data_IF_594876191352
#
_entry.id   IF_594876191352
#
_cell.length_a   1.000
_cell.length_b   1.000
_cell.length_c   1.000
_cell.angle_alpha   90.00
_cell.angle_beta   90.00
_cell.angle_gamma   90.00
#
_symmetry.space_group_name_H-M   'P 1'
#
loop_
_entity.id
_entity.type
_entity.pdbx_description
1 polymer ?
#
# COMPACT_ATOMS: atom_id res chain seq x y z
N UNK A 1 -2.70 13.51 -7.40
CA UNK A 1 -1.73 14.02 -6.79
C UNK A 1 -2.65 14.99 -6.47
N UNK A 2 -3.45 16.07 -6.89
CA UNK A 2 -4.09 17.30 -6.52
C UNK A 2 -5.03 16.87 -5.33
N UNK A 3 -5.77 15.57 -5.43
CA UNK A 3 -6.92 15.30 -5.06
C UNK A 3 -6.82 14.89 -3.34
N UNK A 4 -5.36 14.21 -3.46
CA UNK A 4 -4.68 13.27 -2.40
C UNK A 4 -3.69 14.00 -1.60
N UNK A 5 -3.42 15.76 -2.08
CA UNK A 5 -2.41 16.19 -1.50
C UNK A 5 -2.19 16.98 -0.23
N UNK A 6 -3.49 16.96 0.24
CA UNK A 6 -3.61 17.28 1.90
C UNK A 6 -3.36 16.07 2.65
N UNK A 7 -3.83 14.57 2.79
CA UNK A 7 -3.55 13.76 3.07
C UNK A 7 -2.44 13.12 3.30
N UNK A 8 -1.58 13.98 1.67
CA UNK A 8 -0.61 13.21 2.00
C UNK A 8 0.32 14.08 3.11
N UNK A 9 0.44 15.14 2.82
CA UNK A 9 0.86 16.85 3.86
C UNK A 9 0.95 16.45 5.22
N UNK A 10 -0.17 15.51 5.58
CA UNK A 10 -0.71 15.40 6.78
C UNK A 10 -0.03 14.14 7.31
N UNK A 11 -0.11 13.02 6.37
CA UNK A 11 1.05 12.21 6.95
C UNK A 11 2.22 12.03 6.75
N UNK A 12 2.75 12.50 5.88
CA UNK A 12 4.13 12.56 5.56
C UNK A 12 4.60 13.97 6.67
N UNK A 13 3.88 15.00 7.12
CA UNK A 13 4.49 16.14 7.81
C UNK A 13 4.24 15.19 9.25
N UNK A 14 3.77 14.26 9.80
CA UNK A 14 3.87 14.07 11.54
C UNK A 14 4.92 12.82 10.80
N UNK A 15 5.13 11.84 9.85
CA UNK A 15 6.86 11.25 9.55
C UNK A 15 8.01 12.08 9.40
N UNK A 16 7.77 13.59 9.06
CA UNK A 16 8.95 14.27 9.07
C UNK A 16 9.78 14.17 10.28
N UNK A 17 9.56 14.42 11.24
CA UNK A 17 10.57 14.54 12.67
C UNK A 17 11.19 13.02 12.81
N UNK A 18 11.11 12.22 12.43
CA UNK A 18 11.34 10.66 12.24
C UNK A 18 12.34 10.02 11.12
N UNK A 19 11.82 10.41 9.88
CA UNK A 19 12.59 10.33 8.79
C UNK A 19 13.95 9.79 8.31
N UNK A 20 14.90 10.88 9.42
CA UNK A 20 16.29 10.57 9.50
C UNK A 20 16.39 9.32 10.35
N UNK A 21 15.98 8.82 10.98
CA UNK A 21 16.20 7.58 11.71
C UNK A 21 15.90 6.47 11.13
N UNK A 22 15.41 6.71 10.13
CA UNK A 22 14.25 5.27 9.51
C UNK A 22 15.54 5.11 7.91
N UNK A 23 16.23 4.00 8.22
CA UNK A 23 17.37 3.15 7.09
C UNK A 23 16.55 2.72 5.83
N UNK A 24 15.32 2.30 6.21
CA UNK A 24 14.65 1.65 4.79
C UNK A 24 13.15 1.43 5.09
N UNK A 25 12.39 2.17 3.40
CA UNK A 25 10.52 2.04 3.79
C UNK A 25 10.34 1.00 2.89
N UNK A 26 9.46 -0.01 3.18
CA UNK A 26 8.90 -0.46 3.12
C UNK A 26 7.56 0.05 2.92
N UNK A 27 7.26 -0.29 1.40
CA UNK A 27 6.09 0.54 0.84
C UNK A 27 5.04 -0.73 0.13
N UNK A 28 3.92 -0.74 0.37
CA UNK A 28 2.90 -1.46 -0.22
C UNK A 28 1.84 -0.39 -0.67
N UNK A 29 2.04 -0.64 -1.65
CA UNK A 29 1.18 -0.02 -2.94
C UNK A 29 0.00 -0.71 -3.56
N UNK A 30 -1.20 0.29 -3.88
CA UNK A 30 -2.46 -0.58 -4.11
C UNK A 30 -2.02 -1.12 -5.34
N UNK A 31 -2.12 -1.85 -6.48
CA UNK A 31 -2.17 -2.43 -7.81
C UNK A 31 -3.61 -2.14 -8.47
N UNK A 32 -4.34 -1.16 -9.05
CA UNK A 32 -5.35 -0.57 -9.86
C UNK A 32 -5.71 -1.84 -11.13
N UNK A 33 -4.58 -1.94 -11.81
CA UNK A 33 -4.72 -2.89 -13.00
C UNK A 33 -4.80 -4.38 -12.41
N UNK A 34 -4.40 -4.59 -10.78
CA UNK A 34 -5.12 -5.94 -10.51
C UNK A 34 -3.67 -6.59 -10.77
N UNK A 35 -3.79 -7.98 -9.49
CA UNK A 35 -2.03 -8.81 -9.75
C UNK A 35 -3.28 -10.47 -9.98
N UNK A 36 -2.18 -10.98 -10.66
CA UNK A 36 -2.84 -12.45 -10.71
C UNK A 36 -2.54 -13.11 -9.46
N UNK A 37 -1.21 -12.85 -8.88
CA UNK A 37 -1.00 -13.21 -7.61
C UNK A 37 -1.06 -12.18 -6.81
N UNK A 38 -1.32 -12.22 -5.46
CA UNK A 38 -1.69 -11.08 -4.53
C UNK A 38 -0.24 -10.28 -4.54
N UNK A 39 0.70 -10.38 -4.58
CA UNK A 39 1.78 -9.49 -4.61
C UNK A 39 2.38 -9.29 -5.80
N UNK A 40 3.46 -8.06 -6.01
CA UNK A 40 4.72 -8.32 -7.42
C UNK A 40 5.18 -7.26 -6.25
N UNK A 41 6.69 -7.93 -6.73
CA UNK A 41 7.86 -7.41 -6.16
C UNK A 41 8.98 -6.79 -7.80
N UNK A 42 9.84 -6.06 -7.09
CA UNK A 42 11.04 -4.94 -8.31
C UNK A 42 11.89 -5.29 -7.71
N UNK A 43 12.42 -4.93 -8.36
CA UNK A 43 14.26 -4.81 -8.15
C UNK A 43 14.95 -3.35 -8.63
N UNK A 44 13.85 -2.66 -9.53
CA UNK A 44 13.85 -1.67 -10.38
C UNK A 44 13.72 -0.32 -9.34
N UNK A 45 14.72 0.86 -9.45
CA UNK A 45 14.94 2.27 -8.55
C UNK A 45 13.48 2.83 -8.67
N UNK A 46 13.18 3.58 -8.49
CA UNK A 46 12.37 4.78 -8.68
C UNK A 46 12.80 6.16 -8.71
N UNK A 47 12.26 6.74 -9.83
CA UNK A 47 13.37 8.10 -10.32
C UNK A 47 12.32 8.91 -9.64
N UNK A 48 12.43 10.12 -8.94
CA UNK A 48 11.56 11.28 -8.63
C UNK A 48 12.32 12.64 -9.11
N UNK A 49 11.17 13.63 -9.39
CA UNK A 49 12.21 14.91 -9.40
C UNK A 49 13.35 15.55 -8.54
N UNK A 50 13.29 14.74 -7.82
CA UNK A 50 14.02 15.40 -6.39
C UNK A 50 15.51 14.01 -6.25
N UNK A 51 15.56 13.23 -7.18
CA UNK A 51 16.55 11.95 -6.92
C UNK A 51 15.76 10.63 -6.94
N UNK A 52 16.84 9.96 -7.07
CA UNK A 52 16.27 8.51 -7.13
C UNK A 52 15.79 7.77 -5.36
N UNK A 53 14.99 7.07 -5.78
CA UNK A 53 14.62 6.38 -4.72
C UNK A 53 15.25 4.99 -5.15
N UNK A 54 16.61 4.56 -4.17
CA UNK A 54 17.30 3.32 -4.63
C UNK A 54 15.96 1.61 -4.06
N UNK A 55 15.85 0.81 -4.69
CA UNK A 55 15.38 -0.08 -3.72
C UNK A 55 16.61 -1.39 -3.75
N UNK A 56 16.40 -1.41 -2.07
CA UNK A 56 16.80 -2.47 -1.67
C UNK A 56 17.01 -3.94 -1.99
N UNK A 57 17.59 -4.62 -2.97
CA UNK A 57 17.84 -5.26 -3.54
C UNK A 57 18.19 -6.80 -2.88
N UNK A 58 19.04 -6.89 -2.04
CA UNK A 58 19.01 -7.37 -1.06
C UNK A 58 17.68 -8.08 0.18
N UNK A 59 17.06 -6.97 0.40
CA UNK A 59 15.39 -6.83 1.23
C UNK A 59 14.92 -7.59 -0.07
N UNK A 60 14.54 -7.52 -1.11
CA UNK A 60 13.80 -7.77 -2.36
C UNK A 60 14.13 -9.65 -2.17
N UNK A 61 15.25 -9.45 -2.74
CA UNK A 61 16.01 -11.04 -2.88
C UNK A 61 15.63 -12.11 -1.83
N UNK A 62 15.99 -11.80 -0.54
CA UNK A 62 15.85 -12.34 0.92
C UNK A 62 14.02 -12.80 1.29
N UNK A 63 13.24 -11.89 0.84
CA UNK A 63 11.94 -11.55 0.85
C UNK A 63 11.07 -12.63 -0.40
N UNK A 64 11.74 -12.36 -1.52
CA UNK A 64 11.55 -12.94 -2.67
C UNK A 64 11.60 -14.65 -2.41
N UNK A 65 12.90 -15.06 -1.86
CA UNK A 65 13.33 -16.08 -1.51
C UNK A 65 12.45 -17.11 -0.34
N UNK A 66 11.38 -16.45 -0.14
CA UNK A 66 10.54 -17.01 1.32
C UNK A 66 9.22 -17.15 0.70
N UNK A 67 8.98 -16.86 -0.38
CA UNK A 67 8.26 -17.10 -1.38
C UNK A 67 8.27 -18.56 -2.12
N UNK A 68 6.93 -18.73 -2.18
CA UNK A 68 6.49 -19.66 -2.96
C UNK A 68 6.22 -19.97 -4.86
N UNK A 69 5.42 -19.24 -5.01
CA UNK A 69 5.54 -18.17 -5.85
C UNK A 69 6.47 -17.21 -6.56
N UNK A 70 6.59 -16.75 -7.73
CA UNK A 70 7.55 -15.54 -8.45
C UNK A 70 6.62 -14.82 -8.41
N UNK A 71 7.47 -13.74 -7.22
CA UNK A 71 6.58 -12.29 -7.05
C UNK A 71 7.29 -11.44 -8.06
N UNK A 72 7.99 -11.71 -8.98
CA UNK A 72 8.37 -11.06 -10.12
C UNK A 72 7.46 -11.21 -11.33
N UNK A 73 6.76 -12.02 -11.04
CA UNK A 73 6.29 -12.68 -12.86
C UNK A 73 5.19 -11.12 -13.26
N UNK A 74 4.86 -10.40 -12.29
CA UNK A 74 4.28 -9.22 -13.11
C UNK A 74 4.84 -8.20 -12.57
N UNK A 75 6.44 -8.02 -12.89
CA UNK A 75 7.06 -7.07 -12.43
C UNK A 75 6.47 -5.64 -13.03
N UNK A 76 6.40 -5.91 -14.26
CA UNK A 76 6.09 -4.61 -15.07
C UNK A 76 4.61 -3.97 -14.78
N UNK A 77 4.25 -4.59 -13.87
CA UNK A 77 2.62 -3.68 -12.94
C UNK A 77 3.00 -2.21 -12.51
N UNK A 78 4.62 -2.80 -11.82
CA UNK A 78 5.16 -1.32 -11.17
C UNK A 78 5.39 -0.49 -12.38
N UNK A 79 5.66 -0.30 -13.35
CA UNK A 79 6.05 0.65 -14.37
C UNK A 79 4.80 1.38 -14.24
N UNK A 80 3.51 1.14 -14.47
CA UNK A 80 2.62 1.98 -15.17
C UNK A 80 1.55 2.56 -13.62
N UNK A 81 1.86 2.03 -12.28
CA UNK A 81 1.41 2.06 -11.34
C UNK A 81 1.85 3.27 -10.39
N UNK A 82 0.92 4.01 -10.15
CA UNK A 82 1.62 5.13 -9.08
C UNK A 82 1.72 5.10 -7.77
N UNK A 83 0.95 4.21 -7.14
CA UNK A 83 0.36 3.66 -5.51
C UNK A 83 1.92 4.08 -4.76
N UNK A 84 3.27 3.70 -5.47
CA UNK A 84 4.16 3.78 -4.51
C UNK A 84 4.92 4.74 -5.18
N UNK A 85 5.01 5.38 -6.31
CA UNK A 85 5.71 6.44 -7.10
C UNK A 85 5.38 7.56 -6.09
N UNK A 86 4.13 7.98 -5.97
CA UNK A 86 3.98 8.96 -4.85
C UNK A 86 4.27 9.08 -3.90
N UNK A 87 4.21 7.67 -3.10
CA UNK A 87 5.02 7.42 -1.75
C UNK A 87 7.03 7.97 -1.76
N UNK A 88 7.21 7.43 -2.97
CA UNK A 88 8.70 7.83 -3.38
C UNK A 88 8.94 9.16 -3.53
N UNK A 89 8.14 9.94 -4.14
CA UNK A 89 8.27 11.60 -4.94
C UNK A 89 8.02 12.07 -2.89
N UNK A 90 7.00 11.91 -2.25
CA UNK A 90 7.45 12.58 -0.65
C UNK A 90 7.91 11.99 0.37
N UNK A 91 8.99 10.83 -0.10
CA UNK A 91 9.46 10.50 0.98
C UNK A 91 11.07 11.35 1.00
N UNK A 92 11.36 11.25 -0.70
CA UNK A 92 12.33 12.29 -1.27
C UNK A 92 12.31 13.45 -0.94
N UNK A 93 10.96 14.32 -0.74
CA UNK A 93 10.59 15.17 -0.56
C UNK A 93 10.87 15.68 0.94
N UNK A 94 10.63 15.08 1.76
CA UNK A 94 10.97 14.95 3.29
C UNK A 94 12.40 15.16 3.87
N UNK A 95 13.09 13.80 3.45
CA UNK A 95 14.42 13.71 3.42
C UNK A 95 15.27 14.77 2.67
N UNK A 96 16.37 14.71 3.64
CA UNK A 96 17.78 16.08 3.23
C UNK A 96 18.01 15.46 1.88
N UNK A 97 18.20 16.39 1.33
CA UNK A 97 19.07 15.99 -0.52
C UNK A 97 20.56 15.25 -0.24
N UNK A 98 20.93 15.24 0.53
CA UNK A 98 22.16 14.75 0.82
C UNK A 98 22.03 13.14 1.28
N UNK A 99 20.80 12.42 1.73
CA UNK A 99 21.16 11.49 2.36
C UNK A 99 20.16 10.24 0.92
N UNK A 100 20.53 9.26 1.20
CA UNK A 100 19.99 7.77 0.35
C UNK A 100 18.55 8.01 0.56
N UNK A 101 18.14 7.90 -0.24
CA UNK A 101 16.32 6.80 -0.12
C UNK A 101 16.85 5.71 -0.72
N UNK A 102 16.15 4.64 0.27
CA UNK A 102 16.12 2.94 -0.17
C UNK A 102 14.81 2.48 0.18
N UNK A 103 14.11 2.02 -0.67
CA UNK A 103 12.97 1.74 -0.24
C UNK A 103 12.70 0.14 -0.49
N UNK A 104 11.57 -0.40 -0.58
CA UNK A 104 10.99 -1.50 -0.91
C UNK A 104 10.23 -1.99 -1.38
N UNK A 105 9.62 -1.65 -2.96
CA UNK A 105 8.75 -1.56 -3.67
C UNK A 105 7.59 -2.66 -3.58
N UNK A 106 6.73 -2.79 -3.18
CA UNK A 106 5.78 -3.88 -3.63
C UNK A 106 4.27 -3.32 -3.73
N UNK A 107 3.66 -4.25 -4.40
CA UNK A 107 2.37 -3.86 -5.38
C UNK A 107 1.68 -5.00 -4.56
N UNK A 108 0.49 -4.52 -3.94
CA UNK A 108 -0.77 -5.42 -3.51
C UNK A 108 -1.78 -5.79 -4.60
N UNK A 109 -2.08 -6.75 -4.50
CA UNK A 109 -3.75 -6.43 -5.02
C UNK A 109 -4.62 -7.02 -4.60
N UNK A 110 -5.66 -6.89 -4.85
CA UNK A 110 -6.79 -7.00 -3.99
C UNK A 110 -7.44 -8.55 -3.22
N UNK A 111 -8.57 -8.07 -2.58
CA UNK A 111 -8.30 -9.09 -1.86
C UNK A 111 -10.04 -9.70 -1.90
N UNK A 112 -10.53 -9.59 -3.13
CA UNK A 112 -11.45 -9.38 -3.74
C UNK A 112 -11.98 -11.09 -3.87
N UNK A 113 -11.01 -11.92 -4.10
CA UNK A 113 -10.99 -13.83 -3.94
C UNK A 113 -11.75 -13.84 -2.57
N UNK A 114 -10.95 -13.55 -1.08
CA UNK A 114 -11.21 -13.72 -0.54
C UNK A 114 -12.92 -13.35 0.46
N UNK A 115 -12.84 -11.81 0.07
CA UNK A 115 -14.72 -11.49 0.11
C UNK A 115 -15.92 -12.71 -0.86
N UNK A 116 -15.39 -12.79 -2.06
CA UNK A 116 -16.00 -13.84 -2.92
C UNK A 116 -15.95 -15.29 -1.78
N UNK A 117 -15.14 -15.94 -1.60
CA UNK A 117 -14.77 -17.31 -1.26
C UNK A 117 -15.36 -17.52 0.62
N UNK A 118 -16.28 -16.25 0.77
CA UNK A 118 -15.99 -15.99 1.83
C UNK A 118 -15.25 -16.51 3.64
N UNK A 119 -13.79 -16.22 3.04
CA UNK A 119 -12.63 -16.14 3.90
C UNK A 119 -11.90 -15.34 4.45
N UNK A 120 -11.43 -15.32 5.47
CA UNK A 120 -10.51 -14.09 6.13
C UNK A 120 -9.43 -14.27 5.64
N UNK A 121 -9.17 -13.07 4.77
CA UNK A 121 -7.25 -13.13 4.62
C UNK A 121 -6.73 -13.76 5.44
N UNK A 122 -6.86 -13.90 7.11
CA UNK A 122 -5.75 -14.67 7.78
C UNK A 122 -5.51 -16.13 7.36
N UNK A 123 -6.72 -16.66 6.68
CA UNK A 123 -7.35 -17.55 6.35
C UNK A 123 -6.50 -18.27 4.92
N UNK A 124 -6.45 -17.22 4.28
CA UNK A 124 -5.88 -17.41 2.85
C UNK A 124 -4.75 -17.52 2.67
N UNK A 125 -3.88 -18.56 2.19
CA UNK A 125 -2.50 -19.26 2.36
C UNK A 125 -1.59 -18.36 1.55
N UNK A 126 -1.96 -17.90 0.30
CA UNK A 126 -0.98 -16.17 -0.23
C UNK A 126 -0.38 -15.48 0.71
N UNK A 127 -1.70 -14.75 1.10
CA UNK A 127 -1.52 -13.90 2.26
C UNK A 127 -0.68 -13.93 3.33
N UNK A 128 -0.85 -15.02 4.31
CA UNK A 128 -0.58 -15.79 5.29
C UNK A 128 0.98 -15.88 5.06
N UNK A 129 1.45 -16.62 3.59
CA UNK A 129 3.10 -16.74 3.29
C UNK A 129 3.44 -15.28 3.62
N UNK A 130 2.91 -14.31 2.59
CA UNK A 130 3.65 -13.44 2.48
C UNK A 130 3.83 -12.45 3.49
N UNK A 131 2.75 -12.28 4.42
CA UNK A 131 2.28 -11.92 5.59
C UNK A 131 3.70 -11.96 6.33
N UNK A 132 4.12 -13.52 6.55
CA UNK A 132 4.58 -14.09 7.43
C UNK A 132 6.16 -14.17 7.10
N UNK A 133 6.23 -14.00 5.79
CA UNK A 133 7.63 -13.86 4.72
C UNK A 133 8.63 -12.42 4.95
N UNK A 134 7.24 -11.69 5.01
CA UNK A 134 7.61 -10.10 4.81
C UNK A 134 7.93 -9.87 6.24
N UNK A 135 7.44 -10.42 7.65
CA UNK A 135 7.75 -9.88 9.25
C UNK A 135 8.93 -10.60 9.50
N UNK A 136 9.59 -11.72 8.94
CA UNK A 136 10.48 -12.21 9.20
C UNK A 136 11.69 -11.91 8.22
N UNK A 137 11.88 -10.93 6.95
CA UNK A 137 12.70 -10.56 6.64
C UNK A 137 12.88 -8.99 6.95
N UNK A 138 11.20 -8.30 7.59
CA UNK A 138 11.95 -7.00 8.37
C UNK A 138 12.87 -7.45 9.55
N UNK A 139 12.80 -8.38 10.29
CA UNK A 139 13.17 -8.45 11.74
C UNK A 139 14.72 -8.79 11.72
N UNK A 140 15.09 -9.61 10.65
CA UNK A 140 16.32 -9.91 9.98
C UNK A 140 16.98 -8.66 9.68
N UNK A 141 15.97 -8.08 9.35
CA UNK A 141 16.94 -6.49 8.67
C UNK A 141 17.42 -5.45 9.81
N UNK A 142 18.96 -5.38 9.32
CA UNK A 142 19.81 -4.27 10.36
C UNK A 142 19.01 -2.84 9.98
N UNK A 143 18.66 -1.96 11.05
CA UNK A 143 18.73 -0.58 11.50
C UNK A 143 16.73 -0.66 11.49
N UNK A 144 16.06 0.59 11.39
CA UNK A 144 15.19 1.07 11.64
C UNK A 144 14.44 0.50 10.16
N UNK A 145 13.38 -0.19 10.27
CA UNK A 145 11.96 -0.48 8.98
C UNK A 145 11.44 0.63 9.43
N UNK A 146 10.01 1.30 8.30
CA UNK A 146 9.20 1.88 8.12
C UNK A 146 8.41 1.00 6.96
N UNK A 147 6.91 0.57 7.73
CA UNK A 147 6.19 0.36 6.52
C UNK A 147 5.16 1.53 6.00
N UNK A 148 5.22 1.63 4.74
CA UNK A 148 4.06 2.56 4.12
C UNK A 148 2.98 1.88 3.48
N UNK A 149 1.60 2.13 4.12
CA UNK A 149 0.51 1.88 3.21
C UNK A 149 0.07 2.84 2.01
N UNK A 150 0.30 2.62 1.40
CA UNK A 150 -0.02 3.52 -0.30
C UNK A 150 -1.43 3.36 -0.71
N UNK A 151 -1.88 2.92 0.09
CA UNK A 151 -3.75 3.07 -0.03
C UNK A 151 -4.16 4.13 -0.91
N UNK A 152 -6.13 3.99 -0.88
CA UNK A 152 -6.72 5.05 -1.01
C UNK A 152 -7.97 4.37 -0.59
N UNK A 153 -9.26 4.92 -0.20
CA UNK A 153 -10.26 4.48 0.32
C UNK A 153 -11.17 4.74 -1.17
N UNK A 154 -12.69 5.03 -0.58
CA UNK A 154 -13.69 5.09 -1.46
C UNK A 154 -13.29 5.45 -3.01
N UNK A 155 -13.98 4.61 -4.56
CA UNK A 155 -13.44 4.69 -5.48
C UNK A 155 -14.75 4.53 -5.95
N UNK A 156 -16.11 5.60 -5.58
CA UNK A 156 -17.28 5.64 -6.03
C UNK A 156 -17.91 6.87 -7.28
N UNK A 157 -18.68 6.97 -7.72
CA UNK A 157 -19.18 8.20 -8.63
C UNK A 157 -18.53 7.50 -10.21
N UNK A 158 -19.91 8.65 -10.99
CA UNK A 158 -19.27 8.44 -12.67
C UNK A 158 -18.09 8.73 -12.77
N UNK A 159 -17.10 8.90 -12.09
CA UNK A 159 -15.61 8.77 -12.51
C UNK A 159 -15.24 7.70 -12.52
N UNK A 160 -15.61 6.51 -11.78
CA UNK A 160 -14.95 5.33 -11.36
C UNK A 160 -16.09 4.54 -11.99
N UNK A 161 -16.85 5.12 -12.69
CA UNK A 161 -17.70 4.15 -13.88
C UNK A 161 -19.03 3.88 -12.93
N UNK A 162 -19.08 4.47 -11.72
CA UNK A 162 -20.69 4.52 -11.38
C UNK A 162 -21.93 5.24 -11.52
N UNK A 163 -22.63 5.02 -10.89
CA UNK A 163 -24.14 5.49 -11.26
C UNK A 163 -24.66 7.22 -10.28
N UNK A 164 -24.14 6.32 -9.32
CA UNK A 164 -24.08 7.17 -8.17
C UNK A 164 -23.75 8.90 -8.18
N UNK A 165 -24.89 9.56 -7.25
CA UNK A 165 -25.01 11.46 -7.77
C UNK A 165 -24.25 11.05 -6.75
N UNK A 166 -23.80 12.22 -6.54
CA UNK A 166 -22.42 13.19 -5.87
C UNK A 166 -23.16 14.33 -5.39
N UNK A 167 -24.17 13.94 -4.47
CA UNK A 167 -25.16 14.49 -3.66
C UNK A 167 -24.05 15.15 -1.99
N UNK A 168 -24.72 16.23 -1.44
CA UNK A 168 -23.65 16.03 -0.33
C UNK A 168 -24.60 15.35 0.86
N UNK A 169 -25.93 14.51 0.33
CA UNK A 169 -26.01 13.72 1.60
C UNK A 169 -25.54 12.23 1.77
N UNK A 170 -24.87 12.08 0.36
CA UNK A 170 -24.73 10.48 -0.23
C UNK A 170 -22.89 10.90 0.02
N UNK A 171 -22.38 12.24 0.10
CA UNK A 171 -20.42 11.95 0.07
C UNK A 171 -20.86 12.33 1.66
N UNK A 172 -21.89 13.05 2.57
CA UNK A 172 -21.64 12.48 4.36
C UNK A 172 -22.07 11.23 4.44
N UNK A 173 -22.77 10.46 4.14
CA UNK A 173 -22.83 8.76 4.53
C UNK A 173 -21.63 8.12 3.70
N UNK A 174 -20.97 8.23 2.34
CA UNK A 174 -19.85 7.53 2.29
C UNK A 174 -18.43 8.14 3.13
N UNK A 175 -18.33 9.30 4.27
CA UNK A 175 -17.54 10.06 4.77
C UNK A 175 -17.60 9.68 6.07
N UNK A 176 -18.63 8.88 6.54
CA UNK A 176 -19.01 8.45 7.74
C UNK A 176 -18.57 7.17 7.57
N UNK A 177 -18.76 6.41 6.11
CA UNK A 177 -18.36 5.10 6.23
C UNK A 177 -17.16 4.91 6.40
N UNK A 178 -16.42 5.36 5.50
CA UNK A 178 -14.70 5.52 5.52
C UNK A 178 -14.28 5.59 6.78
N UNK A 179 -14.43 6.75 7.32
CA UNK A 179 -14.02 6.83 9.06
C UNK A 179 -14.36 6.10 9.82
N UNK A 180 -15.68 4.83 9.56
CA UNK A 180 -15.83 3.81 10.34
C UNK A 180 -14.27 2.76 9.72
N UNK A 181 -14.40 2.51 8.76
CA UNK A 181 -13.00 1.94 8.29
C UNK A 181 -11.66 2.38 8.65
N UNK A 182 -11.46 3.71 8.96
CA UNK A 182 -10.18 4.14 9.41
C UNK A 182 -10.18 3.78 10.90
N UNK A 183 -11.39 3.84 11.77
CA UNK A 183 -11.32 3.41 12.95
C UNK A 183 -10.76 1.96 13.19
N UNK A 184 -10.70 1.18 12.66
CA UNK A 184 -9.97 -0.22 12.26
C UNK A 184 -8.68 -0.63 11.65
N UNK A 185 -8.50 0.98 11.35
CA UNK A 185 -6.40 0.87 11.14
C UNK A 185 -6.18 1.53 12.17
N UNK A 186 -6.58 2.23 12.60
CA UNK A 186 -6.05 3.25 13.76
C UNK A 186 -6.21 2.24 15.28
N UNK A 187 -7.04 1.08 15.53
CA UNK A 187 -6.79 0.00 16.41
C UNK A 187 -6.02 -1.03 15.86
N UNK A 188 -5.43 -1.12 14.80
CA UNK A 188 -4.65 -1.98 14.24
C UNK A 188 -5.83 -3.62 14.32
N UNK A 189 -6.78 -3.21 13.68
CA UNK A 189 -7.60 -4.44 13.73
C UNK A 189 -7.71 -4.75 12.61
N UNK A 190 -7.03 -5.75 11.91
CA UNK A 190 -7.43 -6.03 10.27
C UNK A 190 -8.30 -6.93 10.10
N UNK A 191 -8.92 -7.95 10.73
CA UNK A 191 -10.26 -8.40 10.95
C UNK A 191 -11.46 -7.60 10.98
N UNK A 192 -11.22 -6.95 11.81
CA UNK A 192 -12.25 -5.65 11.64
C UNK A 192 -12.18 -4.82 10.31
N UNK A 193 -11.32 -4.05 9.98
CA UNK A 193 -11.50 -3.66 8.81
C UNK A 193 -12.01 -4.98 7.53
N UNK A 194 -11.50 -5.86 7.24
CA UNK A 194 -11.98 -6.72 6.21
C UNK A 194 -13.25 -6.79 6.53
N UNK A 195 -13.75 -7.29 7.37
CA UNK A 195 -14.95 -7.48 7.96
C UNK A 195 -15.87 -6.24 7.62
N UNK A 196 -16.26 -5.03 7.32
CA UNK A 196 -15.89 -4.04 7.61
C UNK A 196 -16.50 -3.72 5.62
N UNK A 197 -15.18 -3.75 4.98
CA UNK A 197 -15.53 -4.01 3.66
C UNK A 197 -16.50 -5.26 3.21
N UNK A 198 -16.07 -6.18 3.50
CA UNK A 198 -17.13 -7.46 3.06
C UNK A 198 -18.16 -7.49 2.99
N UNK A 199 -18.29 -7.04 4.88
CA UNK A 199 -19.88 -7.05 4.42
C UNK A 199 -20.60 -5.96 3.90
N UNK A 200 -19.69 -5.19 3.30
CA UNK A 200 -20.78 -4.23 1.85
C UNK A 200 -20.08 -5.22 0.63
N UNK A 201 -19.63 -6.05 0.29
CA UNK A 201 -19.05 -6.74 -0.98
C UNK A 201 -18.57 -6.07 -1.59
N UNK A 202 -17.49 -4.71 -0.68
CA UNK A 202 -16.77 -3.83 -1.52
C UNK A 202 -17.56 -3.09 -2.31
N UNK A 203 -18.57 -2.12 -2.36
CA UNK A 203 -19.16 -1.73 -2.69
C UNK A 203 -18.58 -0.18 -2.94
N UNK A 204 -18.01 0.43 -2.55
CA UNK A 204 -16.89 1.26 -2.03
C UNK A 204 -15.40 1.34 -3.17
N UNK A 205 -15.67 -0.43 -3.28
CA UNK A 205 -13.96 -0.03 -4.30
C UNK A 205 -12.74 0.18 -3.13
N UNK A 206 -12.46 -0.33 -2.29
CA UNK A 206 -11.41 0.07 -1.25
C UNK A 206 -10.12 -1.44 -1.42
#
# INVERSE_FOLDING_TARGET
FNRGAEAYAAAYGTLRPWVEKIDLFVILGTCHSGLDQGFALTRKDYETPQGPAETDRDFVDRLSARLSCNAFEQEFAHRDEHSIEFQAVWLRHILPANRPLKIVPILCGGLLHCIQQGISPENDPETREFCAALVDTIEETDGTVCVIAGVDLAHMGPQFGGTERMILGFLAHLEERDRTTLEFVERIDPEGFYQNIASELDERHI
#
